data_IF_663905289366
#
_entry.id   IF_663905289366
#
_cell.length_a   1.000
_cell.length_b   1.000
_cell.length_c   1.000
_cell.angle_alpha   90.00
_cell.angle_beta   90.00
_cell.angle_gamma   90.00
#
_symmetry.space_group_name_H-M   'P 1'
#
loop_
_entity.id
_entity.type
_entity.pdbx_description
1 polymer ?
#
# COMPACT_ATOMS: atom_id res chain seq x y z
N UNK A 1 -45.20 17.41 5.07
CA UNK A 1 -44.36 17.00 3.91
C UNK A 1 -42.89 16.52 3.81
N UNK A 2 -42.22 17.07 4.39
CA UNK A 2 -40.98 16.58 3.76
C UNK A 2 -39.99 15.61 4.80
N UNK A 3 -40.85 14.83 5.95
CA UNK A 3 -40.08 14.54 6.86
C UNK A 3 -40.51 12.81 6.19
N UNK A 4 -40.99 12.46 5.82
CA UNK A 4 -41.93 11.23 5.51
C UNK A 4 -40.94 10.36 3.85
N UNK A 5 -40.60 11.77 3.13
CA UNK A 5 -39.37 11.27 2.15
C UNK A 5 -37.68 11.05 2.77
N UNK A 6 -37.61 11.58 3.67
CA UNK A 6 -36.10 11.76 4.04
C UNK A 6 -36.18 9.94 4.69
N UNK A 7 -37.20 9.20 5.40
CA UNK A 7 -37.64 8.05 5.92
C UNK A 7 -37.31 7.13 4.93
N UNK A 8 -37.75 7.17 3.77
CA UNK A 8 -37.62 6.34 2.52
C UNK A 8 -36.37 6.56 1.96
N UNK A 9 -35.73 7.34 1.29
CA UNK A 9 -34.74 8.16 0.65
C UNK A 9 -33.00 7.54 1.68
N UNK A 10 -32.93 7.93 2.93
CA UNK A 10 -31.91 7.21 3.34
C UNK A 10 -31.28 5.88 3.26
N UNK A 11 -32.40 4.73 4.10
CA UNK A 11 -32.13 3.38 3.86
C UNK A 11 -32.03 3.01 2.26
N UNK A 12 -32.99 3.46 1.47
CA UNK A 12 -32.71 2.91 0.00
C UNK A 12 -31.26 3.59 -0.35
N UNK A 13 -30.53 4.99 -0.02
CA UNK A 13 -29.38 5.13 -0.57
C UNK A 13 -28.20 3.99 0.37
N UNK A 14 -28.47 3.35 2.03
CA UNK A 14 -27.73 2.56 2.75
C UNK A 14 -27.90 1.24 1.96
N UNK A 15 -28.98 0.76 1.11
CA UNK A 15 -29.07 0.04 0.53
C UNK A 15 -28.30 -0.62 -0.88
N UNK A 16 -28.42 0.62 -1.62
CA UNK A 16 -27.32 1.07 -2.84
C UNK A 16 -25.89 0.70 -2.34
N UNK A 17 -25.61 1.79 -1.46
CA UNK A 17 -24.33 1.87 -0.99
C UNK A 17 -23.52 0.34 -0.83
N UNK A 18 -24.70 -0.73 0.19
CA UNK A 18 -24.41 -2.08 0.92
C UNK A 18 -24.46 -2.83 0.11
N UNK A 19 -25.31 -2.53 -1.49
CA UNK A 19 -25.17 -3.36 -2.67
C UNK A 19 -23.92 -3.25 -3.40
N UNK A 20 -23.51 -2.27 -3.39
CA UNK A 20 -22.23 -1.27 -4.24
C UNK A 20 -21.59 -1.93 -3.76
N UNK A 21 -20.93 -2.04 -2.15
CA UNK A 21 -20.24 -2.48 -1.76
C UNK A 21 -19.78 -4.18 -1.40
N UNK A 22 -20.83 -4.95 -1.62
CA UNK A 22 -20.97 -6.16 -1.73
C UNK A 22 -20.66 -6.68 -3.00
N UNK A 23 -21.13 -6.02 -4.22
CA UNK A 23 -20.66 -6.19 -5.38
C UNK A 23 -18.67 -5.98 -5.57
N UNK A 24 -18.42 -5.14 -4.95
CA UNK A 24 -17.32 -4.61 -5.10
C UNK A 24 -16.42 -5.53 -4.18
N UNK A 25 -16.57 -6.05 -3.30
CA UNK A 25 -16.20 -6.67 -2.59
C UNK A 25 -15.88 -8.72 -3.21
N UNK A 26 -17.16 -8.53 -3.97
CA UNK A 26 -17.24 -10.06 -4.74
C UNK A 26 -16.39 -9.91 -5.86
N UNK A 27 -15.88 -8.92 -6.49
CA UNK A 27 -14.62 -8.54 -7.61
C UNK A 27 -13.03 -8.55 -6.66
N UNK A 28 -13.25 -8.62 -5.94
CA UNK A 28 -11.72 -8.44 -5.26
C UNK A 28 -11.68 -10.12 -4.78
N UNK A 29 -12.51 -10.17 -3.54
CA UNK A 29 -12.82 -11.82 -3.30
C UNK A 29 -12.09 -12.81 -4.64
N UNK A 30 -12.24 -12.37 -5.77
CA UNK A 30 -12.66 -13.21 -7.04
C UNK A 30 -11.37 -13.04 -7.80
N UNK A 31 -10.13 -12.31 -7.42
CA UNK A 31 -9.08 -11.65 -7.91
C UNK A 31 -8.24 -13.41 -7.73
N UNK A 32 -7.60 -13.77 -8.79
CA UNK A 32 -6.28 -14.70 -8.74
C UNK A 32 -5.20 -13.85 -8.47
N UNK A 33 -4.58 -14.91 -7.86
CA UNK A 33 -3.18 -13.89 -7.15
C UNK A 33 -2.51 -15.47 -8.38
N UNK A 34 -1.40 -14.77 -9.52
CA UNK A 34 -1.21 -15.76 -10.27
C UNK A 34 0.77 -15.77 -9.63
N UNK A 35 1.28 -17.16 -10.01
CA UNK A 35 3.17 -17.41 -9.27
C UNK A 35 3.79 -15.95 -10.41
N UNK A 36 3.05 -15.66 -11.71
CA UNK A 36 4.01 -14.76 -12.21
C UNK A 36 3.72 -13.28 -11.59
N UNK A 37 2.61 -12.99 -11.01
CA UNK A 37 2.21 -11.73 -10.21
C UNK A 37 3.48 -11.86 -8.67
N UNK A 38 3.06 -13.10 -8.06
CA UNK A 38 4.69 -13.16 -6.89
C UNK A 38 5.59 -13.05 -7.52
N UNK A 39 6.53 -13.55 -8.74
CA UNK A 39 7.37 -13.15 -8.90
C UNK A 39 7.75 -11.74 -9.12
N UNK A 40 6.50 -11.13 -10.01
CA UNK A 40 6.56 -9.71 -10.02
C UNK A 40 7.30 -9.03 -8.78
N UNK A 41 6.48 -9.82 -7.94
CA UNK A 41 6.89 -8.56 -6.25
C UNK A 41 8.08 -8.28 -6.11
N UNK A 42 8.22 -10.19 -5.60
CA UNK A 42 9.99 -10.41 -5.45
C UNK A 42 11.17 -9.97 -5.87
N UNK A 43 10.80 -9.73 -7.75
CA UNK A 43 12.02 -9.11 -8.11
C UNK A 43 11.94 -7.71 -8.25
N UNK A 44 10.52 -6.78 -7.78
CA UNK A 44 10.92 -5.53 -7.45
C UNK A 44 11.03 -5.17 -5.70
N UNK A 45 11.06 -6.41 -4.98
CA UNK A 45 11.51 -6.42 -3.74
C UNK A 45 13.23 -6.31 -4.07
N UNK A 46 13.87 -7.41 -4.63
CA UNK A 46 14.98 -7.65 -4.82
C UNK A 46 15.78 -6.82 -5.80
N UNK A 47 15.27 -6.15 -6.78
CA UNK A 47 16.22 -5.30 -7.74
C UNK A 47 16.18 -3.63 -6.87
N UNK A 48 15.44 -3.48 -6.20
CA UNK A 48 15.27 -2.06 -5.21
C UNK A 48 15.54 -2.31 -4.01
N UNK A 49 17.07 -1.52 -3.71
CA UNK A 49 17.27 -1.22 -2.24
C UNK A 49 16.11 -1.15 -1.24
N UNK A 50 15.48 -0.18 -1.60
CA UNK A 50 14.34 0.80 -1.39
C UNK A 50 12.66 0.38 -2.22
N UNK A 51 12.50 -0.80 -1.85
CA UNK A 51 10.47 -0.56 -2.51
C UNK A 51 9.25 -0.03 -1.78
N UNK A 52 8.52 1.06 -2.54
CA UNK A 52 7.09 1.23 -1.89
C UNK A 52 5.64 0.90 -2.72
N UNK A 53 5.10 0.34 -2.00
CA UNK A 53 4.01 -0.14 -2.61
C UNK A 53 3.10 0.75 -1.96
N UNK A 54 2.60 1.61 -3.12
CA UNK A 54 1.31 2.96 -2.15
C UNK A 54 -0.04 3.31 -2.91
N UNK A 55 -0.71 3.84 -2.61
CA UNK A 55 -2.01 4.59 -3.50
C UNK A 55 -1.44 6.61 -3.92
N UNK A 56 -2.08 6.85 -5.20
CA UNK A 56 -1.18 8.33 -5.47
C UNK A 56 -1.97 8.99 -4.13
N UNK A 57 -3.16 9.12 -4.10
CA UNK A 57 -3.98 9.52 -3.11
C UNK A 57 -3.61 9.08 -1.52
N UNK A 58 -2.53 8.25 -1.33
CA UNK A 58 -2.58 7.90 0.36
C UNK A 58 -1.63 8.66 0.30
N UNK A 59 -1.70 9.31 1.99
CA UNK A 59 -0.73 10.80 2.38
C UNK A 59 0.39 9.86 3.43
N UNK A 60 -0.15 8.75 4.04
CA UNK A 60 0.79 7.73 4.28
C UNK A 60 1.83 7.43 3.47
N UNK A 61 1.83 7.03 2.48
CA UNK A 61 3.00 6.56 1.66
C UNK A 61 3.24 7.32 0.86
N UNK A 62 3.53 9.08 1.14
CA UNK A 62 3.64 10.47 0.62
C UNK A 62 4.50 10.51 1.73
N UNK A 63 4.02 10.77 3.15
CA UNK A 63 5.09 11.02 4.09
C UNK A 63 6.28 9.76 4.83
N UNK A 64 5.81 8.46 4.10
CA UNK A 64 6.95 7.31 4.27
C UNK A 64 8.31 7.84 3.38
N UNK A 65 7.58 8.44 1.61
CA UNK A 65 8.63 8.68 0.32
C UNK A 65 9.01 10.00 1.37
N UNK A 66 8.31 11.14 1.84
CA UNK A 66 8.98 12.47 2.53
C UNK A 66 9.99 12.02 3.17
N UNK A 67 9.64 11.10 4.37
CA UNK A 67 10.75 10.92 5.84
C UNK A 67 12.11 10.25 4.85
N UNK A 68 11.97 9.08 4.16
CA UNK A 68 13.03 8.72 3.10
C UNK A 68 13.80 9.55 2.39
N UNK A 69 13.38 10.51 1.59
CA UNK A 69 14.12 11.27 0.78
C UNK A 69 14.61 12.63 1.38
N UNK A 70 13.44 13.23 2.64
CA UNK A 70 13.95 14.37 2.77
C UNK A 70 14.65 14.29 4.33
N UNK A 71 13.84 13.56 5.16
CA UNK A 71 14.74 13.45 6.39
C UNK A 71 15.87 12.69 6.65
N UNK A 72 16.26 11.97 5.65
CA UNK A 72 17.10 10.32 5.41
C UNK A 72 18.24 11.28 4.41
N UNK A 73 17.70 11.80 3.36
CA UNK A 73 18.42 12.32 2.18
C UNK A 73 18.55 10.93 1.21
N UNK A 74 17.81 10.11 1.38
CA UNK A 74 17.88 9.08 0.22
C UNK A 74 18.09 9.48 -0.97
N UNK A 75 18.50 8.92 -1.82
CA UNK A 75 19.03 8.91 -3.28
C UNK A 75 17.57 8.42 -3.97
N UNK A 76 16.74 9.28 -4.89
CA UNK A 76 16.16 8.82 -5.57
C UNK A 76 15.63 7.59 -6.09
N UNK A 77 16.60 7.71 -6.90
CA UNK A 77 17.13 6.24 -7.79
C UNK A 77 17.54 4.65 -6.96
N UNK A 78 17.47 5.19 -5.79
CA UNK A 78 17.55 3.94 -4.94
C UNK A 78 16.14 3.73 -4.17
N UNK A 79 15.15 4.20 -4.65
CA UNK A 79 13.42 4.19 -3.68
C UNK A 79 12.66 4.04 -5.06
N UNK A 80 12.38 2.59 -4.95
CA UNK A 80 11.24 2.38 -5.96
C UNK A 80 9.71 2.53 -5.31
N UNK A 81 9.05 3.63 -6.36
CA UNK A 81 7.74 3.52 -5.33
C UNK A 81 6.86 3.07 -6.75
N UNK A 82 6.08 2.34 -6.63
CA UNK A 82 4.81 2.32 -7.21
C UNK A 82 3.15 2.58 -6.69
N UNK A 83 2.09 3.10 -7.81
CA UNK A 83 0.98 3.23 -7.34
C UNK A 83 0.03 2.18 -7.83
N UNK A 84 -0.05 1.37 -7.14
CA UNK A 84 -1.17 0.38 -7.32
C UNK A 84 -2.43 0.85 -7.84
N UNK A 85 -3.22 2.04 -7.38
CA UNK A 85 -4.27 2.58 -8.11
C UNK A 85 -4.21 3.02 -9.42
N UNK A 86 -2.99 3.17 -10.43
CA UNK A 86 -2.67 3.21 -11.60
C UNK A 86 -2.30 2.48 -12.26
N UNK A 87 -1.99 1.37 -11.64
CA UNK A 87 -1.52 -0.29 -12.40
C UNK A 87 -3.16 -0.62 -13.19
N UNK A 88 -2.97 -1.20 -14.02
CA UNK A 88 -3.87 -2.05 -14.60
C UNK A 88 -4.07 -3.68 -13.57
N UNK A 89 -2.77 -4.19 -13.30
CA UNK A 89 -3.00 -5.46 -12.61
C UNK A 89 -2.74 -5.07 -10.83
N UNK A 90 -2.37 -3.59 -10.30
CA UNK A 90 -2.50 -3.36 -9.06
C UNK A 90 -3.15 -4.15 -7.96
N UNK A 91 -4.75 -4.30 -8.37
CA UNK A 91 -5.25 -4.68 -7.21
C UNK A 91 -5.12 -6.57 -6.75
N UNK A 92 -4.36 -7.35 -8.07
CA UNK A 92 -3.79 -8.47 -7.94
C UNK A 92 -2.45 -8.25 -7.58
N UNK A 93 -1.42 -7.22 -7.38
CA UNK A 93 -0.23 -7.10 -7.18
C UNK A 93 -0.79 -6.69 -5.15
N UNK A 94 -1.86 -5.93 -5.22
CA UNK A 94 -2.18 -5.54 -3.88
C UNK A 94 -2.55 -7.26 -2.90
N UNK A 95 -2.96 -7.81 -3.41
CA UNK A 95 -3.63 -9.45 -2.79
C UNK A 95 -2.46 -10.13 -2.83
N UNK A 96 -1.46 -9.81 -3.93
CA UNK A 96 -0.16 -10.78 -3.66
C UNK A 96 1.22 -10.11 -2.52
N UNK A 97 1.36 -8.93 -2.47
CA UNK A 97 1.42 -8.66 -1.10
C UNK A 97 1.06 -8.52 0.01
N UNK A 98 -0.58 -8.74 0.04
CA UNK A 98 -1.25 -8.97 1.05
C UNK A 98 -0.37 -10.69 1.37
N UNK A 99 -0.61 -11.64 0.23
CA UNK A 99 -0.34 -12.99 1.10
C UNK A 99 0.71 -13.35 1.49
N UNK A 100 2.07 -12.35 0.88
CA UNK A 100 3.59 -12.60 0.66
C UNK A 100 3.78 -12.11 2.56
N UNK A 101 2.98 -11.03 2.67
CA UNK A 101 3.14 -10.09 4.33
C UNK A 101 2.49 -10.30 5.56
N UNK A 102 1.00 -10.57 5.07
CA UNK A 102 -0.26 -10.43 5.54
C UNK A 102 -0.70 -8.87 5.94
N UNK A 103 -0.37 -7.82 5.31
CA UNK A 103 -0.60 -6.36 5.39
C UNK A 103 -1.43 -6.07 4.66
N UNK A 104 -3.13 -6.17 4.67
CA UNK A 104 -3.93 -5.07 3.84
C UNK A 104 -3.92 -3.72 3.27
N UNK A 105 -3.46 -2.62 3.98
CA UNK A 105 -3.11 -1.42 4.05
C UNK A 105 -1.96 -1.31 3.09
N UNK A 106 -1.95 0.24 2.51
CA UNK A 106 -1.03 0.85 1.76
C UNK A 106 -0.47 1.79 3.10
N UNK A 107 0.89 2.39 2.54
CA UNK A 107 1.73 1.72 2.23
C UNK A 107 2.94 0.46 2.70
N UNK A 108 2.97 0.09 1.58
CA UNK A 108 4.52 -1.66 1.92
C UNK A 108 5.52 -0.96 1.56
N UNK A 109 6.15 -1.41 2.82
CA UNK A 109 7.84 -0.24 2.47
C UNK A 109 8.40 -1.53 2.95
N UNK A 110 9.44 -2.00 2.02
CA UNK A 110 10.96 -3.36 2.17
C UNK A 110 11.48 -2.27 1.58
N UNK A 111 13.15 -2.68 2.93
CA UNK A 111 14.05 -1.97 2.74
C UNK A 111 15.39 -2.89 3.08
N UNK A 112 16.05 -2.88 2.44
CA UNK A 112 17.06 -4.58 1.85
C UNK A 112 16.63 -5.73 1.75
N UNK A 113 15.07 -5.72 0.80
CA UNK A 113 14.46 -6.91 1.33
C UNK A 113 13.68 -7.35 1.81
N UNK A 114 13.54 -6.82 3.02
CA UNK A 114 13.39 -7.35 4.10
C UNK A 114 11.86 -6.12 4.33
N UNK A 115 10.45 -6.94 4.67
CA UNK A 115 9.61 -6.35 4.68
C UNK A 115 9.51 -5.17 5.66
N UNK A 116 9.05 -3.66 6.31
CA UNK A 116 9.21 -3.29 7.26
C UNK A 116 7.65 -3.08 7.46
N UNK A 117 6.54 -3.20 6.75
CA UNK A 117 5.07 -2.46 7.18
C UNK A 117 4.75 -1.17 6.42
N UNK A 118 3.98 -0.45 7.66
CA UNK A 118 3.22 0.72 7.00
C UNK A 118 4.44 1.88 7.79
N UNK A 119 3.67 3.01 7.17
CA UNK A 119 4.47 4.28 7.51
C UNK A 119 4.66 4.76 8.89
N UNK A 120 3.83 3.85 9.89
CA UNK A 120 3.27 4.01 11.54
C UNK A 120 5.06 3.33 11.55
N UNK A 121 5.05 2.01 11.30
CA UNK A 121 6.33 0.78 11.68
C UNK A 121 7.53 1.95 11.00
N UNK A 122 7.56 2.49 9.64
CA UNK A 122 8.72 3.55 9.05
C UNK A 122 9.00 4.66 10.15
N UNK A 123 7.90 5.55 10.83
CA UNK A 123 7.79 6.17 12.04
C UNK A 123 8.33 6.03 13.51
N UNK A 124 8.26 4.46 13.79
CA UNK A 124 8.61 4.42 14.80
C UNK A 124 10.18 4.16 14.71
N UNK A 125 10.79 3.11 13.58
CA UNK A 125 11.90 2.66 13.41
C UNK A 125 12.65 4.76 13.34
N UNK A 126 12.11 5.49 12.72
CA UNK A 126 12.82 6.82 12.69
C UNK A 126 12.87 7.08 14.12
N UNK A 127 11.91 7.12 15.00
CA UNK A 127 11.63 7.50 16.77
C UNK A 127 12.90 6.79 17.25
N UNK A 128 12.94 5.27 17.19
CA UNK A 128 13.92 4.90 17.63
C UNK A 128 15.70 4.88 17.54
N UNK A 129 15.63 5.82 16.26
CA UNK A 129 16.79 5.96 15.88
C UNK A 129 17.74 4.47 15.09
N UNK A 130 16.91 4.14 14.71
CA UNK A 130 17.20 2.71 14.00
C UNK A 130 16.85 2.47 12.55
N UNK A 131 16.06 3.36 12.09
CA UNK A 131 16.09 3.76 10.77
C UNK A 131 17.47 3.88 10.03
N UNK A 132 18.05 4.82 10.39
CA UNK A 132 19.24 5.04 9.81
C UNK A 132 20.76 4.14 9.61
N UNK A 133 20.61 2.86 10.31
CA UNK A 133 21.07 1.55 10.14
C UNK A 133 20.79 0.85 9.39
N UNK A 134 19.49 0.77 8.59
CA UNK A 134 18.80 0.03 7.94
C UNK A 134 19.00 0.33 6.73
N UNK A 135 19.27 1.96 6.52
CA UNK A 135 19.11 2.59 5.15
C UNK A 135 20.79 2.12 5.24
N UNK A 136 21.56 2.56 5.83
CA UNK A 136 23.20 2.70 5.53
C UNK A 136 23.27 1.02 4.92
N UNK A 137 22.93 -0.13 5.81
CA UNK A 137 22.93 -1.36 4.96
C UNK A 137 22.50 -1.60 4.08
N UNK A 138 21.05 -1.22 3.41
CA UNK A 138 20.93 -1.18 2.02
C UNK A 138 21.60 -0.41 1.00
N UNK A 139 22.34 0.84 1.27
CA UNK A 139 22.59 1.89 0.25
C UNK A 139 24.42 1.56 0.36
N UNK A 140 24.66 0.39 1.05
CA UNK A 140 26.01 0.33 0.58
C UNK A 140 26.19 -0.47 -0.66
#
# INVERSE_FOLDING_TARGET
MKLQYVAILVPCLFILFALYFIFEKDKYDNIIVTEDTLRTIQNLIEKNPIFIASKSYCPYGRQAYITLTHNYRVPKDKIKIIYLDELKYGAELQKGLYQINGQSTVPHIYINHRFIGGNDKLQELKNKDQLSDLLKNALK
#
